data_IF_196464308010
#
_entry.id   IF_196464308010
#
_cell.length_a   1.000
_cell.length_b   1.000
_cell.length_c   1.000
_cell.angle_alpha   90.00
_cell.angle_beta   90.00
_cell.angle_gamma   90.00
#
_symmetry.space_group_name_H-M   'P 1'
#
loop_
_entity.id
_entity.type
_entity.pdbx_description
1 polymer ?
#
# COMPACT_ATOMS: atom_id res chain seq x y z
N UNK A 1 -3.12 -16.03 -0.94
CA UNK A 1 -1.14 -16.41 -1.08
C UNK A 1 -1.15 -15.72 0.08
N UNK A 2 0.05 -16.27 0.55
CA UNK A 2 0.71 -16.00 1.63
C UNK A 2 1.84 -15.01 1.75
N UNK A 3 1.86 -14.55 2.53
CA UNK A 3 2.89 -13.21 2.50
C UNK A 3 4.14 -13.86 2.53
N UNK A 4 4.76 -14.96 2.46
CA UNK A 4 5.83 -15.67 2.36
C UNK A 4 6.20 -16.16 1.46
N UNK A 5 4.55 -16.62 0.30
CA UNK A 5 5.03 -16.96 -1.14
C UNK A 5 5.86 -16.61 -2.02
N UNK A 6 7.06 -16.89 -2.72
CA UNK A 6 7.98 -16.91 -2.76
C UNK A 6 7.92 -16.79 -4.49
N UNK A 7 8.25 -15.52 -5.18
CA UNK A 7 8.16 -15.20 -6.36
C UNK A 7 9.42 -15.31 -7.42
N UNK A 8 9.29 -15.59 -8.37
CA UNK A 8 10.57 -15.29 -9.45
C UNK A 8 10.53 -13.60 -9.65
N UNK A 9 11.79 -13.05 -9.58
CA UNK A 9 12.07 -11.22 -9.81
C UNK A 9 12.51 -11.35 -11.36
N UNK A 10 12.57 -12.47 -11.74
CA UNK A 10 13.09 -12.06 -13.50
C UNK A 10 12.11 -11.46 -14.52
N UNK A 11 12.98 -10.72 -15.59
CA UNK A 11 12.41 -10.16 -16.41
C UNK A 11 11.32 -11.12 -17.49
N UNK A 12 10.08 -10.78 -17.18
CA UNK A 12 8.59 -11.79 -17.32
C UNK A 12 8.33 -10.44 -18.61
N UNK A 13 7.73 -11.87 -20.20
CA UNK A 13 6.67 -10.55 -21.00
C UNK A 13 5.17 -11.40 -20.31
N UNK A 14 4.21 -10.40 -20.12
CA UNK A 14 2.79 -10.67 -19.25
C UNK A 14 2.14 -10.80 -20.88
N UNK A 15 2.06 -10.51 -22.07
CA UNK A 15 1.44 -10.77 -22.61
C UNK A 15 1.60 -9.22 -23.63
N UNK A 16 1.07 -9.24 -24.98
CA UNK A 16 1.61 -8.08 -25.95
C UNK A 16 2.96 -7.13 -25.84
N UNK A 17 3.98 -7.32 -25.45
CA UNK A 17 4.99 -7.33 -25.19
C UNK A 17 5.66 -6.52 -24.11
N UNK A 18 4.77 -6.55 -23.16
CA UNK A 18 4.74 -5.70 -21.47
C UNK A 18 5.54 -6.39 -21.00
N UNK A 19 6.85 -5.61 -20.86
CA UNK A 19 8.05 -6.38 -19.86
C UNK A 19 7.86 -5.22 -18.83
N UNK A 20 7.70 -4.93 -17.95
CA UNK A 20 7.84 -4.40 -16.64
C UNK A 20 9.17 -4.64 -16.14
N UNK A 21 9.94 -3.06 -15.49
CA UNK A 21 11.52 -3.12 -15.51
C UNK A 21 11.18 -2.85 -13.71
N UNK A 22 12.17 -3.57 -12.69
CA UNK A 22 12.18 -3.16 -11.60
C UNK A 22 13.16 -1.87 -11.57
N UNK A 23 12.79 -1.09 -10.57
CA UNK A 23 13.91 0.11 -10.14
C UNK A 23 14.97 -0.41 -9.56
N UNK A 24 15.25 -1.75 -9.23
CA UNK A 24 16.44 -2.08 -8.82
C UNK A 24 16.92 -3.58 -9.29
N UNK A 25 18.19 -3.51 -9.06
CA UNK A 25 18.93 -4.96 -9.82
C UNK A 25 17.31 -6.00 -9.57
N UNK A 26 16.96 -7.55 -9.88
CA UNK A 26 16.24 -8.28 -10.02
C UNK A 26 16.94 -9.03 -8.89
N UNK A 27 15.80 -9.57 -7.78
CA UNK A 27 16.50 -10.12 -6.81
C UNK A 27 16.44 -11.62 -7.17
N UNK A 28 16.02 -12.22 -7.83
CA UNK A 28 15.59 -13.64 -8.29
C UNK A 28 14.59 -14.54 -7.65
N UNK A 29 14.24 -15.40 -6.63
CA UNK A 29 13.58 -15.95 -5.79
C UNK A 29 13.56 -14.99 -4.19
N UNK A 30 12.03 -14.56 -4.13
CA UNK A 30 11.88 -13.05 -3.47
C UNK A 30 10.52 -13.65 -3.27
N UNK A 31 10.29 -13.19 -1.46
CA UNK A 31 8.58 -13.13 -0.88
C UNK A 31 8.33 -12.18 -1.33
N UNK A 32 6.87 -11.75 -0.83
CA UNK A 32 6.17 -11.15 -0.95
C UNK A 32 6.52 -9.61 -0.19
N UNK A 33 6.89 -10.19 1.05
CA UNK A 33 7.44 -9.06 2.09
C UNK A 33 8.80 -8.01 1.42
N UNK A 34 9.36 -9.07 1.41
CA UNK A 34 11.07 -8.66 0.48
C UNK A 34 10.47 -7.76 -0.77
N UNK A 35 9.15 -8.30 -1.48
CA UNK A 35 9.07 -7.28 -2.92
C UNK A 35 8.48 -5.73 -2.35
N UNK A 36 7.74 -5.60 -1.07
CA UNK A 36 7.04 -4.69 -0.78
C UNK A 36 8.07 -3.99 -0.49
N UNK A 37 9.24 -4.56 0.47
CA UNK A 37 9.85 -3.51 1.01
C UNK A 37 10.94 -2.93 -0.10
N UNK A 38 11.55 -3.72 -0.88
CA UNK A 38 12.26 -2.82 -2.16
C UNK A 38 11.93 -2.36 -3.16
N UNK A 39 10.23 -2.63 -3.15
CA UNK A 39 9.15 -2.14 -4.53
C UNK A 39 9.49 -2.79 -5.40
N UNK A 40 9.83 -3.86 -5.93
CA UNK A 40 9.98 -5.04 -7.19
C UNK A 40 8.63 -4.74 -7.54
N UNK A 41 8.70 -4.57 -9.01
CA UNK A 41 7.86 -4.52 -9.65
C UNK A 41 7.14 -5.79 -10.31
N UNK A 42 7.94 -6.61 -10.77
CA UNK A 42 7.67 -7.89 -11.99
C UNK A 42 6.76 -9.12 -10.66
N UNK A 43 7.70 -9.08 -9.23
CA UNK A 43 7.09 -10.42 -8.56
C UNK A 43 5.24 -9.87 -8.09
N UNK A 44 4.81 -8.19 -8.21
CA UNK A 44 3.91 -7.53 -7.92
C UNK A 44 2.62 -7.58 -9.32
N UNK A 45 3.09 -7.68 -10.37
CA UNK A 45 2.57 -8.05 -11.40
C UNK A 45 2.68 -9.61 -11.14
N UNK A 46 3.20 -10.45 -11.09
CA UNK A 46 2.77 -12.17 -11.16
C UNK A 46 1.78 -11.99 -10.10
N UNK A 47 2.19 -11.54 -8.93
CA UNK A 47 0.58 -11.55 -7.97
C UNK A 47 -0.60 -11.36 -8.56
N UNK A 48 -0.94 -10.01 -9.19
CA UNK A 48 -1.99 -9.29 -9.65
C UNK A 48 -2.37 -10.45 -10.67
N UNK A 49 -2.26 -11.04 -11.49
CA UNK A 49 -1.71 -11.65 -12.74
C UNK A 49 -2.96 -13.56 -12.04
N UNK A 50 -2.50 -13.71 -10.71
CA UNK A 50 -3.31 -14.80 -9.91
C UNK A 50 -4.60 -14.40 -9.53
N UNK A 51 -4.80 -13.06 -9.27
CA UNK A 51 -5.79 -12.37 -8.88
C UNK A 51 -6.94 -11.69 -9.83
N UNK A 52 -6.10 -11.50 -11.14
CA UNK A 52 -6.89 -11.20 -12.14
C UNK A 52 -7.09 -9.23 -12.14
N UNK A 53 -6.42 -8.43 -13.12
CA UNK A 53 -6.91 -7.14 -13.55
C UNK A 53 -8.43 -6.86 -12.67
N UNK A 54 -9.05 -7.77 -13.19
CA UNK A 54 -10.71 -7.39 -13.59
C UNK A 54 -11.27 -7.81 -11.88
N UNK A 55 -10.65 -8.19 -11.40
CA UNK A 55 -10.87 -8.88 -10.07
C UNK A 55 -10.34 -7.70 -8.88
N UNK A 56 -9.12 -6.92 -9.13
CA UNK A 56 -8.76 -5.92 -8.50
C UNK A 56 -9.21 -4.71 -8.48
N UNK A 57 -9.75 -4.39 -9.91
CA UNK A 57 -10.32 -2.96 -9.93
C UNK A 57 -11.97 -3.28 -8.97
N UNK A 58 -12.52 -4.57 -8.88
CA UNK A 58 -13.46 -4.91 -8.46
C UNK A 58 -13.33 -4.06 -7.09
N UNK A 59 -12.27 -4.89 -6.19
CA UNK A 59 -11.72 -4.10 -4.90
C UNK A 59 -11.28 -3.11 -4.63
N UNK A 60 -10.88 -2.15 -5.51
CA UNK A 60 -10.51 -0.69 -5.59
C UNK A 60 -11.59 0.29 -5.64
N UNK A 61 -12.60 -0.34 -6.86
CA UNK A 61 -14.03 0.44 -6.72
C UNK A 61 -14.96 0.05 -5.31
N UNK A 62 -14.55 -0.52 -4.32
CA UNK A 62 -14.84 -0.73 -3.07
C UNK A 62 -14.42 -0.14 -2.03
N UNK A 63 -13.23 0.18 -2.13
CA UNK A 63 -11.81 0.91 -1.80
C UNK A 63 -12.41 2.33 -1.95
N UNK A 64 -13.34 2.39 -2.87
CA UNK A 64 -13.96 4.06 -2.71
C UNK A 64 -12.98 4.91 -4.46
N UNK A 65 -12.18 4.41 -4.88
CA UNK A 65 -11.50 4.36 -6.30
C UNK A 65 -12.64 4.81 -7.39
N UNK A 66 -13.00 5.72 -8.25
CA UNK A 66 -14.12 6.65 -8.81
C UNK A 66 -13.57 6.42 -10.44
N UNK A 67 -12.13 6.33 -10.60
CA UNK A 67 -11.77 7.15 -11.45
C UNK A 67 -11.38 5.32 -12.27
N UNK A 68 -11.32 4.27 -12.26
CA UNK A 68 -11.24 3.37 -12.35
C UNK A 68 -12.13 2.76 -13.79
N UNK A 69 -11.14 2.41 -14.79
CA UNK A 69 -11.86 1.89 -16.17
C UNK A 69 -12.11 0.40 -16.29
N UNK A 70 -13.13 -0.09 -16.29
CA UNK A 70 -13.16 -1.82 -16.48
C UNK A 70 -12.42 -2.41 -18.02
N UNK A 71 -12.17 -1.59 -19.00
CA UNK A 71 -11.55 -1.79 -19.97
C UNK A 71 -10.14 -1.41 -19.94
N UNK A 72 -9.33 -0.57 -20.07
CA UNK A 72 -8.86 0.72 -20.18
C UNK A 72 -7.32 -0.29 -18.93
N UNK A 73 -8.21 0.15 -17.87
CA UNK A 73 -7.48 -0.13 -16.87
C UNK A 73 -7.01 -2.25 -16.53
N UNK A 74 -7.71 -2.67 -17.39
CA UNK A 74 -8.12 -4.36 -16.92
C UNK A 74 -6.89 -4.53 -17.46
N UNK A 75 -5.76 -4.04 -17.21
CA UNK A 75 -4.14 -5.19 -17.89
C UNK A 75 -3.47 -4.96 -16.50
N UNK A 76 -2.32 -6.04 -16.89
CA UNK A 76 -1.19 -6.01 -15.84
C UNK A 76 -0.72 -4.84 -15.30
N UNK A 77 -0.49 -3.82 -16.09
CA UNK A 77 0.09 -2.17 -15.70
C UNK A 77 -0.48 -1.78 -14.14
N UNK A 78 -1.82 -1.95 -13.91
CA UNK A 78 -2.72 -1.97 -12.54
C UNK A 78 -1.71 -2.26 -11.42
N UNK A 79 -1.03 -3.06 -11.59
CA UNK A 79 -0.55 -3.74 -10.44
C UNK A 79 0.66 -2.58 -9.67
N UNK A 80 1.03 -1.74 -10.50
CA UNK A 80 2.15 -1.29 -10.20
C UNK A 80 1.80 0.12 -9.98
N UNK A 81 0.60 0.88 -10.51
CA UNK A 81 -0.45 2.12 -10.63
C UNK A 81 -0.06 2.57 -11.92
N UNK A 82 -0.20 2.09 -13.31
CA UNK A 82 -0.18 2.19 -14.71
C UNK A 82 -2.08 1.93 -14.67
N UNK A 83 -2.27 3.64 -14.60
CA UNK A 83 -4.03 4.18 -14.86
C UNK A 83 -4.00 5.14 -16.15
N UNK A 84 -5.39 4.52 -16.27
CA UNK A 84 -5.86 5.76 -17.71
C UNK A 84 -6.09 7.13 -17.38
N UNK A 85 -6.42 7.15 -15.90
CA UNK A 85 -6.95 8.60 -15.35
C UNK A 85 -6.33 8.85 -14.29
N UNK A 86 -5.28 8.02 -13.49
CA UNK A 86 -4.80 7.87 -12.17
C UNK A 86 -5.77 8.30 -11.06
N UNK A 87 -5.31 8.53 -9.56
CA UNK A 87 -6.20 8.09 -8.68
C UNK A 87 -6.01 9.60 -7.68
N UNK A 88 -7.31 10.23 -6.82
CA UNK A 88 -6.50 11.48 -6.35
C UNK A 88 -6.07 10.93 -5.15
N UNK A 89 -5.19 12.13 -4.15
CA UNK A 89 -4.94 11.67 -3.19
C UNK A 89 -5.89 11.62 -1.75
N UNK A 90 -7.05 11.77 -1.92
CA UNK A 90 -8.23 11.39 -1.18
C UNK A 90 -9.05 10.29 -1.59
N UNK A 91 -8.90 9.75 -2.43
CA UNK A 91 -9.16 8.07 -2.78
C UNK A 91 -8.14 7.51 -2.16
N UNK A 92 -7.16 7.69 -2.54
CA UNK A 92 -6.03 6.78 -2.00
C UNK A 92 -6.06 6.73 -0.24
N UNK A 93 -6.15 8.15 -0.12
CA UNK A 93 -6.27 7.84 1.57
C UNK A 93 -6.85 7.21 2.16
N UNK A 94 -8.41 7.52 1.05
CA UNK A 94 -9.59 6.37 1.62
C UNK A 94 -9.12 5.07 1.50
N UNK A 95 -8.92 4.60 0.75
CA UNK A 95 -8.63 2.92 0.67
C UNK A 95 -7.34 2.41 0.98
N UNK A 96 -6.70 3.35 1.74
CA UNK A 96 -5.35 3.01 2.67
C UNK A 96 -6.31 3.23 4.41
N UNK A 97 -7.14 4.29 4.47
CA UNK A 97 -7.91 3.75 5.21
C UNK A 97 -9.09 3.02 5.63
N UNK A 98 -9.17 1.78 4.71
CA UNK A 98 -9.98 0.51 4.43
C UNK A 98 -8.87 -0.17 5.06
N UNK A 99 -7.87 -0.46 4.84
CA UNK A 99 -7.20 -1.27 5.59
C UNK A 99 -6.72 -1.12 7.15
N UNK A 100 -6.25 0.37 7.01
CA UNK A 100 -6.10 0.62 8.41
C UNK A 100 -7.36 0.25 9.43
N UNK A 101 -8.65 0.64 9.13
CA UNK A 101 -9.94 -0.04 9.71
C UNK A 101 -10.27 -1.42 9.65
N UNK A 102 -9.19 -2.15 9.41
CA UNK A 102 -9.73 -3.77 10.22
C UNK A 102 -10.42 -4.06 8.66
N UNK A 103 -10.33 -3.55 7.27
CA UNK A 103 -10.83 -3.47 6.02
C UNK A 103 -12.05 -3.17 5.58
N UNK A 104 -12.75 -2.24 6.60
CA UNK A 104 -13.99 -1.38 6.67
C UNK A 104 -13.19 -0.57 5.86
N UNK A 105 -14.16 0.11 4.03
CA UNK A 105 -14.02 1.35 3.82
C UNK A 105 -14.97 2.16 4.45
N UNK A 106 -14.84 3.71 4.80
CA UNK A 106 -15.70 4.08 5.08
C UNK A 106 -15.92 5.98 4.02
N UNK A 107 -16.82 5.86 3.68
CA UNK A 107 -16.58 7.19 2.94
C UNK A 107 -16.17 8.98 3.78
N UNK A 108 -15.54 9.37 2.83
CA UNK A 108 -14.64 10.46 3.97
C UNK A 108 -15.94 11.63 3.14
N UNK A 109 -15.73 12.07 4.31
CA UNK A 109 -16.63 13.39 4.94
C UNK A 109 -16.08 14.52 5.16
N UNK A 110 -16.19 15.80 4.61
CA UNK A 110 -16.01 17.27 5.41
C UNK A 110 -16.59 17.58 5.91
N UNK A 111 -17.53 17.36 6.64
CA UNK A 111 -18.43 17.83 7.62
C UNK A 111 -19.19 16.78 8.00
N UNK A 112 -19.60 17.24 9.85
CA UNK A 112 -20.82 16.08 10.30
C UNK A 112 -22.03 16.51 10.22
N UNK A 113 -22.22 17.85 10.45
CA UNK A 113 -23.56 18.56 10.49
C UNK A 113 -23.24 20.15 10.02
N UNK A 114 -24.44 20.62 9.17
CA UNK A 114 -24.88 21.84 9.34
C UNK A 114 -25.80 22.68 10.10
N UNK A 115 -25.63 23.99 10.92
CA UNK A 115 -26.50 24.25 11.85
C UNK A 115 -26.81 25.86 11.16
N UNK A 116 -28.24 26.33 11.27
CA UNK A 116 -28.54 27.58 10.82
C UNK A 116 -27.85 28.62 11.62
N UNK A 117 -28.23 30.07 11.68
CA UNK A 117 -28.12 31.41 12.83
C UNK A 117 -28.89 31.17 14.35
N UNK A 118 -30.06 29.72 13.93
CA UNK A 118 -30.56 29.67 15.19
C UNK A 118 -30.04 28.25 15.62
N UNK A 119 -29.16 27.30 15.32
CA UNK A 119 -29.02 26.29 16.27
C UNK A 119 -29.46 25.18 15.47
N UNK A 120 -30.24 25.45 14.78
CA UNK A 120 -31.21 24.07 13.95
C UNK A 120 -30.22 23.35 12.89
N UNK A 121 -30.22 21.96 13.29
CA UNK A 121 -29.59 21.25 12.34
C UNK A 121 -29.89 21.36 10.96
N UNK A 122 -29.85 21.94 9.91
CA UNK A 122 -29.92 22.11 8.17
C UNK A 122 -29.71 20.60 7.62
N UNK A 123 -28.26 20.44 7.77
CA UNK A 123 -28.02 18.80 7.07
C UNK A 123 -26.94 18.20 8.04
N UNK A 124 -27.11 16.56 7.86
CA UNK A 124 -26.02 15.87 8.57
C UNK A 124 -25.92 15.15 7.49
N UNK A 125 -24.28 14.94 7.38
CA UNK A 125 -23.16 14.06 7.20
C UNK A 125 -23.48 12.63 6.87
N UNK A 126 -23.96 11.69 5.55
CA UNK A 126 -24.16 10.41 5.78
C UNK A 126 -23.15 9.65 5.62
N UNK A 127 -22.46 8.97 6.54
CA UNK A 127 -21.00 8.44 6.07
C UNK A 127 -21.10 6.98 6.03
N UNK A 128 -21.64 6.35 5.05
CA UNK A 128 -21.27 4.84 4.47
C UNK A 128 -19.79 4.43 4.84
N UNK A 129 -20.05 2.74 4.92
CA UNK A 129 -19.01 1.96 5.76
C UNK A 129 -19.43 0.54 4.70
N UNK A 130 -18.65 0.28 4.16
CA UNK A 130 -18.53 -1.02 3.20
C UNK A 130 -17.54 -2.07 3.70
N UNK A 131 -18.03 -3.10 4.00
CA UNK A 131 -16.71 -4.17 4.26
C UNK A 131 -15.65 -5.08 2.81
N UNK A 132 -14.93 -4.07 2.85
CA UNK A 132 -14.03 -4.52 1.60
C UNK A 132 -13.39 -6.40 1.63
N UNK A 133 -12.17 -6.52 2.61
CA UNK A 133 -12.29 -7.27 2.97
C UNK A 133 -11.50 -8.30 4.37
N UNK A 134 -11.67 -9.05 4.74
CA UNK A 134 -11.30 -9.17 6.02
C UNK A 134 -10.69 -8.49 6.97
N UNK A 135 -10.92 -8.88 8.49
CA UNK A 135 -10.14 -8.33 9.43
C UNK A 135 -8.52 -8.92 9.31
N UNK A 136 -8.50 -10.12 9.37
CA UNK A 136 -7.43 -10.53 9.00
C UNK A 136 -6.29 -10.66 7.77
N UNK A 137 -6.93 -10.70 6.54
CA UNK A 137 -6.37 -9.80 5.60
C UNK A 137 -6.03 -8.67 5.56
N UNK A 138 -6.51 -7.77 6.15
CA UNK A 138 -6.31 -6.19 6.64
C UNK A 138 -5.22 -6.11 7.52
N UNK A 139 -5.33 -6.88 8.69
CA UNK A 139 -3.94 -7.45 9.42
C UNK A 139 -2.62 -7.33 8.54
N UNK A 140 -2.97 -8.49 8.29
CA UNK A 140 -1.47 -9.38 6.91
C UNK A 140 -0.99 -8.13 6.11
N UNK A 141 -2.07 -7.57 5.39
CA UNK A 141 -1.91 -6.01 4.31
C UNK A 141 -0.97 -5.15 5.14
N UNK A 142 -1.68 -5.06 6.58
CA UNK A 142 -0.77 -4.16 7.60
C UNK A 142 0.73 -4.51 7.73
N UNK A 143 0.79 -5.51 7.93
CA UNK A 143 2.29 -5.94 8.58
C UNK A 143 3.11 -6.13 7.39
N UNK A 144 2.42 -6.05 5.82
CA UNK A 144 3.46 -6.20 4.54
C UNK A 144 3.81 -4.19 4.23
N UNK A 145 2.80 -4.05 4.01
CA UNK A 145 3.02 -2.24 4.27
C UNK A 145 3.85 -1.64 5.15
N UNK A 146 3.79 -2.14 6.66
CA UNK A 146 4.98 -1.86 7.17
C UNK A 146 6.43 -2.26 7.05
N UNK A 147 6.59 -2.97 5.91
CA UNK A 147 7.92 -3.40 5.86
C UNK A 147 9.01 -2.17 4.71
N UNK A 148 8.43 -1.24 4.14
CA UNK A 148 9.22 -0.22 3.90
C UNK A 148 9.60 0.95 4.72
N UNK A 149 8.96 1.20 5.53
CA UNK A 149 9.68 1.78 6.76
C UNK A 149 10.77 1.21 7.84
N UNK A 150 10.77 -0.50 7.60
CA UNK A 150 12.08 -0.79 8.15
C UNK A 150 13.45 -0.70 7.67
N UNK A 151 14.61 -1.32 8.07
CA UNK A 151 15.78 -0.95 7.69
C UNK A 151 15.79 -1.75 6.12
N UNK A 152 16.35 -1.35 5.36
CA UNK A 152 16.52 -1.47 4.27
C UNK A 152 15.48 -1.26 3.21
N UNK A 153 14.24 -0.40 4.03
CA UNK A 153 13.07 -0.46 2.71
C UNK A 153 13.14 1.13 2.53
N UNK A 154 12.18 0.81 1.53
CA UNK A 154 12.32 2.26 0.41
C UNK A 154 11.78 3.54 1.86
N UNK A 155 11.23 3.49 2.23
CA UNK A 155 10.51 4.54 3.13
C UNK A 155 10.98 4.80 4.69
N UNK A 156 11.90 4.49 5.09
CA UNK A 156 12.65 4.20 6.33
C UNK A 156 12.50 5.39 7.26
N UNK A 157 12.69 6.73 6.69
CA UNK A 157 12.21 8.02 7.05
C UNK A 157 11.12 8.27 7.46
N UNK A 158 10.13 7.83 7.13
CA UNK A 158 8.07 7.59 7.43
C UNK A 158 8.17 7.12 8.92
N UNK A 159 8.89 6.65 9.63
CA UNK A 159 8.78 5.63 10.81
C UNK A 159 7.90 6.78 11.89
N UNK A 160 7.49 6.42 12.39
CA UNK A 160 6.49 7.68 13.20
C UNK A 160 6.94 7.25 14.35
N UNK A 161 7.94 7.98 15.40
CA UNK A 161 8.28 6.77 16.68
C UNK A 161 7.06 6.48 17.79
N UNK A 162 7.39 5.29 18.38
CA UNK A 162 6.10 4.55 19.02
C UNK A 162 4.81 4.19 18.70
N UNK A 163 4.45 4.09 17.22
CA UNK A 163 3.79 3.74 16.40
C UNK A 163 3.67 3.06 15.44
N UNK A 164 3.08 1.83 15.32
CA UNK A 164 3.44 1.29 14.03
C UNK A 164 2.89 1.76 12.65
N UNK A 165 4.19 1.94 11.91
CA UNK A 165 3.96 2.74 10.92
C UNK A 165 4.00 1.82 9.54
N UNK A 166 2.85 1.99 8.81
CA UNK A 166 2.53 1.46 7.61
C UNK A 166 2.60 2.26 6.37
N UNK A 167 3.86 2.67 5.42
CA UNK A 167 4.08 3.58 4.40
C UNK A 167 4.75 2.90 3.11
N UNK A 168 4.31 3.41 1.99
CA UNK A 168 4.64 2.88 0.37
C UNK A 168 5.08 4.09 -0.42
N UNK A 169 6.16 3.74 -0.79
CA UNK A 169 6.46 5.27 -1.84
C UNK A 169 5.93 4.71 -3.40
N UNK A 170 5.34 5.75 -4.09
CA UNK A 170 5.03 5.51 -5.56
C UNK A 170 6.10 6.90 -6.75
N UNK A 171 6.35 6.20 -7.43
CA UNK A 171 6.95 6.94 -9.16
C UNK A 171 6.56 6.20 -10.08
N UNK A 172 6.44 7.34 -10.47
CA UNK A 172 6.10 6.83 -12.28
C UNK A 172 6.90 7.29 -12.96
N UNK A 173 7.43 6.07 -14.27
CA UNK A 173 8.26 6.28 -15.33
C UNK A 173 8.58 8.24 -15.45
N UNK A 174 10.23 8.22 -15.96
CA UNK A 174 10.21 9.64 -16.07
C UNK A 174 10.61 10.41 -14.40
N UNK A 175 9.69 9.75 -13.41
CA UNK A 175 9.64 10.68 -12.53
C UNK A 175 8.46 11.92 -12.51
N UNK A 176 7.38 11.72 -13.11
CA UNK A 176 6.59 12.43 -13.22
C UNK A 176 5.16 12.98 -12.05
N UNK A 177 4.81 11.55 -11.20
CA UNK A 177 4.59 11.48 -9.69
C UNK A 177 5.50 10.99 -9.41
N UNK A 178 5.50 12.12 -7.96
CA UNK A 178 5.85 11.04 -6.89
C UNK A 178 4.75 10.97 -5.62
N UNK A 179 5.09 9.64 -5.24
CA UNK A 179 3.75 9.71 -3.82
C UNK A 179 4.08 9.05 -2.99
N UNK A 180 3.26 9.65 -1.54
CA UNK A 180 3.78 8.26 -0.31
C UNK A 180 1.87 8.31 0.07
N UNK A 181 1.85 7.13 0.49
CA UNK A 181 1.07 6.39 1.12
C UNK A 181 1.18 6.09 2.34
N UNK A 182 0.43 5.92 3.65
CA UNK A 182 0.68 5.54 4.52
C UNK A 182 -0.30 5.64 5.48
N UNK A 183 0.11 5.37 7.03
CA UNK A 183 -0.88 4.59 7.94
C UNK A 183 -0.40 4.67 9.26
N UNK A 184 -1.14 5.00 10.64
CA UNK A 184 -1.22 4.82 11.52
C UNK A 184 -2.14 4.24 12.38
N UNK A 185 -1.98 3.75 13.83
CA UNK A 185 -3.65 3.64 14.49
C UNK A 185 -3.87 5.05 14.42
N UNK A 186 -4.00 6.28 14.11
CA UNK A 186 -4.12 7.44 14.48
C UNK A 186 -5.19 7.98 13.12
N UNK A 187 -3.79 7.89 12.11
CA UNK A 187 -3.99 8.71 10.94
C UNK A 187 -3.81 8.09 9.81
N UNK A 188 -4.63 8.12 8.55
CA UNK A 188 -4.06 7.71 7.47
C UNK A 188 -4.25 8.96 6.13
N UNK A 189 -2.30 9.12 5.88
CA UNK A 189 -2.65 10.31 4.37
C UNK A 189 -2.06 9.57 3.12
N UNK A 190 -2.62 10.47 2.21
CA UNK A 190 -1.09 10.76 0.85
C UNK A 190 -1.26 11.69 0.86
N UNK A 191 0.41 11.72 -0.10
CA UNK A 191 0.79 12.85 -0.50
C UNK A 191 0.88 12.32 -2.02
N UNK A 192 1.21 13.52 -2.88
CA UNK A 192 1.19 13.71 -4.16
C UNK A 192 2.06 14.36 -4.29
N UNK A 193 2.78 14.77 -5.32
CA UNK A 193 4.26 15.54 -5.80
C UNK A 193 3.70 15.24 -7.30
N UNK A 194 3.81 16.65 -7.70
CA UNK A 194 3.52 16.50 -9.29
C UNK A 194 3.31 18.04 -10.24
N UNK A 195 3.18 17.67 -11.39
CA UNK A 195 2.53 18.85 -12.17
C UNK A 195 1.03 18.34 -12.71
N UNK A 196 0.23 19.25 -12.76
CA UNK A 196 -1.14 19.14 -13.23
C UNK A 196 -1.09 18.47 -14.58
N UNK A 197 -0.17 19.29 -15.80
CA UNK A 197 0.32 18.18 -16.59
C UNK A 197 1.26 17.41 -16.34
N UNK A 198 1.57 16.35 -16.55
CA UNK A 198 2.85 15.73 -16.38
C UNK A 198 4.03 15.49 -17.25
N UNK A 199 4.96 16.48 -16.11
CA UNK A 199 6.22 16.64 -16.70
C UNK A 199 7.37 16.19 -15.34
N UNK A 200 8.22 15.55 -16.27
CA UNK A 200 9.44 15.16 -15.44
C UNK A 200 9.77 16.18 -13.90
N UNK A 201 9.80 15.40 -12.94
CA UNK A 201 10.45 16.10 -11.78
C UNK A 201 11.94 15.80 -11.72
N UNK A 202 12.40 16.26 -12.39
CA UNK A 202 13.73 16.18 -12.71
C UNK A 202 14.98 17.22 -12.58
N UNK A 203 16.54 16.98 -12.25
CA UNK A 203 17.52 17.87 -12.34
C UNK A 203 18.59 17.31 -12.48
N UNK A 204 18.70 18.25 -14.70
CA UNK A 204 19.12 17.09 -15.27
C UNK A 204 18.47 15.64 -15.54
N UNK A 205 19.33 14.87 -15.61
CA UNK A 205 19.35 13.41 -15.51
C UNK A 205 18.70 12.86 -14.07
N UNK A 206 18.49 13.55 -12.80
CA UNK A 206 18.11 13.05 -11.94
C UNK A 206 17.03 12.88 -10.88
N UNK A 207 16.30 12.32 -10.73
CA UNK A 207 14.96 12.71 -10.06
C UNK A 207 14.94 13.56 -8.93
N UNK A 208 14.25 14.77 -9.08
CA UNK A 208 14.16 15.66 -7.80
C UNK A 208 13.87 15.23 -6.43
N UNK A 209 14.73 15.38 -5.65
CA UNK A 209 14.48 14.93 -4.00
C UNK A 209 14.93 16.29 -3.19
N UNK A 210 14.37 15.82 -2.14
CA UNK A 210 14.84 16.69 -0.33
C UNK A 210 15.33 15.73 -0.01
N UNK A 211 16.57 16.02 0.46
CA UNK A 211 17.62 15.73 1.31
C UNK A 211 17.70 13.73 1.24
N UNK A 212 18.11 13.77 -0.41
CA UNK A 212 18.13 12.60 -1.18
C UNK A 212 16.78 11.93 -1.36
N UNK A 213 15.79 12.12 -0.96
CA UNK A 213 14.41 11.52 -0.77
C UNK A 213 13.33 12.22 -1.20
N UNK A 214 12.23 10.82 -1.71
CA UNK A 214 10.89 11.05 -2.26
C UNK A 214 10.22 12.36 -1.88
N UNK A 215 10.40 13.95 -2.12
CA UNK A 215 9.32 14.80 -1.53
C UNK A 215 8.16 14.90 -1.18
N UNK A 216 7.50 14.00 -1.94
CA UNK A 216 6.20 13.42 -1.29
C UNK A 216 5.96 12.76 0.08
N UNK A 217 7.31 11.76 0.23
CA UNK A 217 7.67 11.18 1.36
C UNK A 217 8.36 12.21 2.23
N UNK A 218 8.80 13.15 2.19
CA UNK A 218 9.47 14.54 3.01
C UNK A 218 8.10 15.03 3.85
N UNK A 219 7.10 15.71 2.90
CA UNK A 219 6.06 15.89 3.59
C UNK A 219 4.96 14.78 4.46
N UNK A 220 5.09 14.01 3.51
CA UNK A 220 4.35 12.85 4.35
C UNK A 220 4.88 12.88 5.53
N UNK A 221 6.32 12.24 5.74
CA UNK A 221 7.23 12.33 7.14
C UNK A 221 6.84 13.78 7.87
N UNK A 222 7.09 14.75 7.56
CA UNK A 222 7.09 16.00 8.25
C UNK A 222 5.99 16.19 9.11
N UNK A 223 4.44 16.20 8.32
CA UNK A 223 3.42 16.13 8.75
C UNK A 223 3.05 14.87 10.04
N UNK A 224 3.02 13.78 9.10
CA UNK A 224 2.87 12.57 10.48
C UNK A 224 3.55 12.51 11.38
N UNK A 225 4.59 13.37 12.07
CA UNK A 225 5.79 13.30 12.92
C UNK A 225 4.73 14.59 13.50
N UNK A 226 4.78 15.61 13.37
CA UNK A 226 4.16 16.82 14.11
C UNK A 226 3.15 16.58 14.37
N UNK A 227 1.62 15.91 13.74
CA UNK A 227 0.71 15.23 14.12
C UNK A 227 0.56 14.53 15.20
N UNK A 228 1.25 13.64 15.53
CA UNK A 228 1.84 12.68 16.20
C UNK A 228 2.30 12.82 17.67
N UNK A 229 2.51 14.15 17.87
CA UNK A 229 3.19 14.62 19.36
C UNK A 229 2.02 14.91 19.95
N UNK A 230 2.89 14.32 21.08
CA UNK A 230 2.08 13.94 22.52
C UNK A 230 0.70 13.08 22.40
N UNK A 231 0.96 12.17 21.59
CA UNK A 231 0.03 11.03 21.34
C UNK A 231 0.27 9.82 22.10
N UNK A 232 -0.18 8.94 22.34
CA UNK A 232 0.31 8.08 23.28
C UNK A 232 0.58 6.76 22.44
N UNK A 233 1.73 6.03 22.20
CA UNK A 233 2.41 4.83 21.94
C UNK A 233 0.89 4.01 21.32
N UNK A 234 0.72 3.60 19.93
CA UNK A 234 -0.13 2.62 19.42
C UNK A 234 0.00 1.77 18.52
N UNK A 235 -0.10 0.37 18.59
CA UNK A 235 -0.19 -0.44 17.66
C UNK A 235 -1.76 -0.94 16.67
N UNK A 236 -1.59 -1.16 15.71
CA UNK A 236 -3.26 -1.56 14.93
C UNK A 236 -3.25 -2.70 15.70
N UNK A 237 -4.61 -3.07 15.59
CA UNK A 237 -5.47 -4.12 16.24
C UNK A 237 -4.83 -5.64 15.85
N UNK A 238 -4.70 -6.14 16.67
CA UNK A 238 -4.62 -7.57 15.96
C UNK A 238 -5.76 -8.96 16.07
N UNK A 239 -6.05 -9.55 15.56
CA UNK A 239 -7.35 -10.13 14.82
C UNK A 239 -7.34 -10.86 15.78
N UNK A 240 -8.67 -11.46 16.51
CA UNK A 240 -8.47 -12.46 17.91
C UNK A 240 -8.31 -13.66 17.11
N UNK A 241 -8.58 -13.93 16.33
CA UNK A 241 -8.87 -15.73 15.53
C UNK A 241 -8.25 -15.48 14.29
N UNK A 242 -7.95 -16.71 13.66
CA UNK A 242 -7.32 -16.60 12.04
C UNK A 242 -6.22 -16.04 11.84
N UNK A 243 -4.81 -15.87 12.75
CA UNK A 243 -4.09 -15.41 12.53
C UNK A 243 -2.86 -16.66 13.19
N UNK A 244 -2.08 -17.03 12.19
CA UNK A 244 -0.76 -17.86 13.39
C UNK A 244 0.41 -17.07 13.21
N UNK A 245 1.29 -16.97 14.20
CA UNK A 245 3.32 -16.71 13.59
C UNK A 245 3.90 -18.20 13.76
N UNK A 246 4.67 -17.76 12.17
CA UNK A 246 5.39 -19.23 11.97
C UNK A 246 6.65 -18.89 11.53
N UNK A 247 7.58 -19.89 11.74
CA UNK A 247 9.09 -19.21 11.45
C UNK A 247 9.18 -19.77 10.21
N UNK A 248 9.36 -19.03 8.94
CA UNK A 248 9.57 -19.66 7.27
C UNK A 248 10.94 -19.26 6.99
N UNK A 249 11.25 -20.04 5.91
CA UNK A 249 11.98 -20.75 5.83
C UNK A 249 11.94 -19.13 4.42
N UNK A 250 13.51 -18.62 3.74
CA UNK A 250 13.54 -17.69 3.32
C UNK A 250 13.42 -17.85 1.68
N UNK A 251 14.23 -18.96 1.28
CA UNK A 251 14.16 -19.29 0.42
C UNK A 251 12.99 -20.35 -0.27
N UNK A 252 12.36 -20.69 0.56
CA UNK A 252 10.98 -21.53 0.00
C UNK A 252 9.57 -20.81 0.09
N UNK A 253 9.84 -20.12 1.43
CA UNK A 253 8.49 -19.43 1.68
C UNK A 253 7.67 -20.76 2.54
N UNK A 254 7.78 -21.42 2.83
CA UNK A 254 7.83 -23.10 3.45
C UNK A 254 7.99 -22.65 5.16
N UNK A 255 7.22 -23.30 6.06
CA UNK A 255 7.52 -23.22 7.52
C UNK A 255 8.59 -23.94 7.62
N UNK A 256 9.58 -23.25 8.47
CA UNK A 256 11.05 -23.58 8.46
C UNK A 256 11.11 -24.96 9.55
N UNK A 257 12.22 -26.27 9.15
CA UNK A 257 12.52 -27.13 9.47
C UNK A 257 13.67 -26.88 10.49
N UNK A 258 14.09 -28.25 10.93
CA UNK A 258 15.79 -28.42 11.31
C UNK A 258 17.22 -28.02 10.48
N UNK A 259 16.07 -28.75 9.15
CA UNK A 259 17.40 -28.72 8.17
C UNK A 259 17.32 -26.67 7.68
N UNK A 260 16.70 -26.27 7.84
CA UNK A 260 16.02 -24.55 7.22
C UNK A 260 17.65 -24.08 7.39
N UNK A 261 18.42 -23.95 6.49
CA UNK A 261 20.10 -23.08 6.94
C UNK A 261 19.47 -21.28 6.97
N UNK A 262 18.59 -20.71 5.69
CA UNK A 262 17.61 -19.45 5.82
C UNK A 262 16.45 -19.03 6.52
N UNK A 263 16.37 -18.88 7.39
CA UNK A 263 14.89 -18.50 8.26
C UNK A 263 14.36 -16.79 8.75
N UNK A 264 13.74 -16.61 8.92
CA UNK A 264 12.90 -15.55 9.29
C UNK A 264 11.21 -15.64 10.41
N UNK A 265 11.31 -15.21 10.73
CA UNK A 265 9.44 -14.92 11.42
C UNK A 265 8.84 -14.35 11.10
N UNK A 266 7.81 -15.00 10.59
CA UNK A 266 6.57 -13.97 9.63
C UNK A 266 5.52 -14.27 10.48
N UNK A 267 4.37 -13.52 10.34
CA UNK A 267 3.17 -13.68 10.75
C UNK A 267 2.54 -14.15 9.51
N UNK A 268 1.80 -15.14 9.43
CA UNK A 268 0.94 -16.07 8.49
C UNK A 268 -0.45 -16.26 8.71
N UNK A 269 -1.43 -15.78 7.75
CA UNK A 269 -2.82 -16.40 8.10
C UNK A 269 -3.10 -17.43 7.25
N UNK A 270 -4.00 -18.38 8.21
CA UNK A 270 -4.35 -19.46 7.94
C UNK A 270 -5.55 -19.61 7.13
N UNK A 271 -5.73 -18.71 5.71
CA UNK A 271 -6.82 -19.06 5.36
C UNK A 271 -7.29 -20.68 5.36
N UNK A 272 -8.59 -20.56 5.88
CA UNK A 272 -9.49 -21.46 4.86
C UNK A 272 -10.36 -20.63 4.16
N UNK A 273 -10.05 -21.13 2.89
CA UNK A 273 -10.86 -20.15 1.87
C UNK A 273 -12.15 -20.85 1.81
N UNK A 274 -13.10 -20.25 2.39
CA UNK A 274 -14.74 -20.41 2.31
C UNK A 274 -14.55 -19.22 0.58
N UNK A 275 -14.72 -20.36 -0.70
CA UNK A 275 -15.24 -19.83 -1.99
C UNK A 275 -16.39 -19.07 -1.86
#
# INVERSE_FOLDING_TARGET
>A
RQASTIYDDSITDFGGGYKPEDYNIPKGLINIRSCIRTSQNIPMVKVMMQLTPKKSIEYLKKMGITTLDDTKDNNPALSIGGLSEGISPLEMAGAYASIANDGVYTTPIFYTKVVDSSGNVVLTANQEKTRVISEQNAYITRSIIEEPTKSGGTATYCAVSGMETCAKTGSTDDYKDRWLCGMTPYYTTACWWGYDSPEPLRVGKTAYSVDGRNPAGQLWSSVMKDIHKGLANKNFNTPSTGIVTKTICKDTGGVATTTSVSYTHLRAHETVLDL
#
